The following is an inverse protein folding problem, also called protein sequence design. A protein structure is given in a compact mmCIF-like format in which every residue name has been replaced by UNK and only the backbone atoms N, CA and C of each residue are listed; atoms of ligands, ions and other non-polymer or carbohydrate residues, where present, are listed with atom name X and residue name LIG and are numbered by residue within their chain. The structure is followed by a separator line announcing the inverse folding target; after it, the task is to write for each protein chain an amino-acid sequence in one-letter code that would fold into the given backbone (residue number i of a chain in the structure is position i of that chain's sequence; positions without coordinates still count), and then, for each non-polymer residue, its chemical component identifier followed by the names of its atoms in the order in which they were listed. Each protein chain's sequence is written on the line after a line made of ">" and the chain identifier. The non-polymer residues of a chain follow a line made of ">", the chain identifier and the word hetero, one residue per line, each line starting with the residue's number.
data_IF_893190955032
#
_entry.id   IF_893190955032
#
_cell.length_a   1.000
_cell.length_b   1.000
_cell.length_c   1.000
_cell.angle_alpha   90.00
_cell.angle_beta   90.00
_cell.angle_gamma   90.00
#
_symmetry.space_group_name_H-M   'P 1'
#
loop_
_entity.id
_entity.type
_entity.pdbx_description
1 polymer ?
#
# COMPACT_ATOMS: atom_id res chain seq x y z
N UNK A 1 -5.05 -13.19 -3.60
CA UNK A 1 -4.38 -12.21 -5.15
C UNK A 1 -5.31 -12.95 -5.68
N UNK A 2 -5.20 -13.95 -6.37
CA UNK A 2 -5.44 -14.62 -7.60
C UNK A 2 -6.66 -14.74 -8.02
N UNK A 3 -7.74 -14.97 -6.81
CA UNK A 3 -9.27 -14.88 -6.53
C UNK A 3 -9.75 -13.71 -6.51
N UNK A 4 -9.25 -12.74 -5.91
CA UNK A 4 -9.88 -11.11 -6.45
C UNK A 4 -9.54 -10.62 -8.12
N UNK A 5 -8.34 -11.30 -8.37
CA UNK A 5 -8.32 -10.32 -10.10
C UNK A 5 -9.22 -11.91 -10.71
N UNK A 6 -9.25 -12.83 -10.65
CA UNK A 6 -10.33 -13.66 -11.22
C UNK A 6 -11.76 -13.25 -10.92
N UNK A 7 -11.87 -12.59 -9.69
CA UNK A 7 -13.41 -11.76 -10.13
C UNK A 7 -13.53 -10.34 -10.79
N UNK A 8 -12.37 -9.62 -10.76
CA UNK A 8 -12.50 -8.64 -11.76
C UNK A 8 -12.63 -8.86 -12.82
N UNK A 9 -12.01 -10.23 -13.38
CA UNK A 9 -12.06 -10.53 -14.78
C UNK A 9 -13.33 -10.84 -15.64
N UNK A 10 -14.41 -11.16 -14.64
CA UNK A 10 -15.71 -11.84 -14.85
C UNK A 10 -16.95 -10.44 -14.75
N UNK A 11 -16.68 -9.52 -13.88
CA UNK A 11 -17.03 -8.23 -13.75
C UNK A 11 -15.91 -6.86 -14.15
N UNK A 12 -15.65 -6.12 -14.94
CA UNK A 12 -14.81 -5.71 -14.79
C UNK A 12 -14.90 -4.23 -14.81
N UNK A 13 -14.75 -3.41 -13.74
CA UNK A 13 -15.12 -1.80 -13.30
C UNK A 13 -14.46 -1.22 -14.08
N UNK A 14 -15.33 -0.01 -14.49
CA UNK A 14 -14.81 1.28 -15.27
C UNK A 14 -13.44 1.53 -14.81
N UNK A 15 -12.31 1.48 -16.19
CA UNK A 15 -10.78 1.62 -15.69
C UNK A 15 -10.40 3.42 -16.10
N UNK A 16 -9.91 3.93 -15.28
CA UNK A 16 -9.37 5.35 -15.62
C UNK A 16 -7.67 5.41 -15.99
N UNK A 17 -7.14 6.06 -16.82
CA UNK A 17 -5.85 6.68 -16.54
C UNK A 17 -5.37 6.77 -15.87
N UNK A 18 -3.71 6.26 -15.81
CA UNK A 18 -2.99 6.27 -14.71
C UNK A 18 -2.49 4.69 -14.20
N UNK A 19 -1.87 5.31 -12.74
CA UNK A 19 -0.89 4.34 -11.50
C UNK A 19 -1.74 4.59 -10.29
N UNK A 20 -2.27 3.91 -9.60
CA UNK A 20 -3.03 3.72 -8.83
C UNK A 20 -1.60 2.94 -7.74
N UNK A 21 -1.17 3.60 -6.33
CA UNK A 21 -0.04 2.93 -6.26
C UNK A 21 -0.81 2.40 -4.62
N UNK A 22 -1.29 1.21 -4.26
CA UNK A 22 -1.28 1.10 -2.79
C UNK A 22 -0.42 0.71 -1.56
N UNK A 23 -0.61 1.52 -0.87
CA UNK A 23 0.79 0.86 0.10
C UNK A 23 0.11 -0.24 0.74
N UNK A 24 0.33 -1.67 1.47
CA UNK A 24 0.22 -2.35 2.18
C UNK A 24 1.34 -2.85 3.16
N UNK A 25 0.95 -3.46 4.78
CA UNK A 25 2.17 -3.82 5.36
C UNK A 25 2.09 -5.13 4.96
N UNK A 26 1.22 -5.81 4.30
CA UNK A 26 1.27 -7.34 3.82
C UNK A 26 1.41 -7.37 2.41
N UNK A 27 2.10 -8.13 2.06
CA UNK A 27 2.03 -8.41 0.33
C UNK A 27 1.23 -9.51 -0.07
N UNK A 28 0.83 -10.70 0.96
CA UNK A 28 -0.09 -11.67 0.17
C UNK A 28 -2.05 -11.37 0.24
N UNK A 29 -1.69 -9.99 0.67
CA UNK A 29 -3.15 -10.02 1.51
C UNK A 29 -3.82 -8.66 0.15
N UNK A 30 -5.19 -8.35 -0.27
CA UNK A 30 -5.49 -7.66 -0.69
C UNK A 30 -6.21 -6.27 -0.41
N UNK A 31 -5.30 -5.16 -0.47
CA UNK A 31 -5.50 -3.89 0.23
C UNK A 31 -6.67 -3.59 0.74
N UNK A 32 -6.94 -3.48 2.15
CA UNK A 32 -8.76 -2.69 1.90
C UNK A 32 -8.96 -1.15 1.40
N UNK A 33 -7.80 -0.53 1.39
CA UNK A 33 -8.51 0.90 0.40
C UNK A 33 -8.23 0.11 -1.03
N UNK A 34 -8.34 -0.29 -1.44
CA UNK A 34 -8.15 -0.95 -2.66
C UNK A 34 -9.98 -1.21 -2.95
N UNK A 35 -10.43 -2.32 -2.34
CA UNK A 35 -12.09 -3.04 -1.63
C UNK A 35 -12.67 -1.45 -1.89
N UNK A 36 -12.12 -0.92 -0.99
CA UNK A 36 -13.35 0.79 -0.34
C UNK A 36 -13.21 1.45 -1.55
N UNK A 37 -12.37 1.56 -2.70
CA UNK A 37 -12.39 2.72 -3.83
C UNK A 37 -13.16 1.99 -4.55
N UNK A 38 -13.05 0.23 -4.39
CA UNK A 38 -13.73 0.08 -5.12
C UNK A 38 -15.53 -0.29 -5.15
N UNK A 39 -15.50 -0.30 -4.26
CA UNK A 39 -17.00 -0.42 -3.35
C UNK A 39 -17.43 0.79 -3.46
N UNK A 40 -16.88 1.92 -3.61
CA UNK A 40 -17.81 3.71 -3.27
C UNK A 40 -17.31 4.38 -4.63
N UNK A 41 -15.91 3.97 -5.42
CA UNK A 41 -16.19 4.91 -6.50
C UNK A 41 -16.51 4.06 -7.63
N UNK A 42 -16.23 2.90 -7.73
CA UNK A 42 -16.15 1.81 -8.91
C UNK A 42 -15.16 1.98 -9.92
N UNK A 43 -14.31 2.56 -10.20
CA UNK A 43 -13.37 2.89 -10.54
C UNK A 43 -12.11 2.01 -10.20
N UNK A 44 -11.37 1.86 -11.06
CA UNK A 44 -9.78 1.30 -11.46
C UNK A 44 -9.06 1.75 -12.01
N UNK A 45 -7.50 2.10 -11.77
CA UNK A 45 -6.88 2.89 -12.67
C UNK A 45 -6.12 1.89 -13.44
N UNK A 46 -5.98 1.94 -14.61
CA UNK A 46 -5.11 0.93 -15.70
C UNK A 46 -3.95 0.50 -14.98
N UNK A 47 -3.23 0.89 -14.33
CA UNK A 47 -2.34 0.46 -13.63
C UNK A 47 -2.78 0.48 -12.08
N UNK A 48 -2.89 -1.38 -11.38
CA UNK A 48 -2.65 -0.87 -9.86
C UNK A 48 -1.79 -1.76 -9.56
N UNK A 49 -1.01 -0.71 -8.55
CA UNK A 49 0.33 -1.61 -7.83
C UNK A 49 0.14 -1.78 -6.54
N UNK A 50 0.42 -2.64 -5.85
CA UNK A 50 0.39 -3.07 -4.51
C UNK A 50 1.89 -3.24 -4.46
N UNK A 51 1.60 -1.93 -3.23
CA UNK A 51 3.10 -1.78 -2.61
C UNK A 51 3.71 -2.22 -1.81
N UNK A 52 4.61 -2.75 -1.19
CA UNK A 52 4.77 -3.08 0.29
C UNK A 52 5.89 -2.69 0.56
N UNK A 53 6.65 -2.42 1.42
CA UNK A 53 8.41 -1.41 1.89
C UNK A 53 8.82 -2.49 3.05
N UNK A 54 9.94 -3.04 2.55
CA UNK A 54 10.18 -3.75 3.51
C UNK A 54 11.68 -3.22 4.05
N UNK A 55 11.83 -3.36 5.41
CA UNK A 55 13.19 -3.00 6.08
C UNK A 55 14.32 -4.08 6.02
N UNK A 56 15.65 -4.29 5.68
CA UNK A 56 16.43 -5.13 6.04
C UNK A 56 17.49 -5.27 6.76
N UNK A 57 18.00 -6.00 7.26
CA UNK A 57 18.81 -6.23 8.67
C UNK A 57 19.99 -5.26 7.91
N UNK A 58 20.32 -5.36 6.72
CA UNK A 58 22.13 -4.64 6.68
C UNK A 58 21.33 -3.44 6.34
N UNK A 59 22.73 -2.57 6.43
CA UNK A 59 22.79 -1.28 6.36
C UNK A 59 22.23 -0.48 5.05
N UNK A 60 22.24 -0.67 3.86
CA UNK A 60 22.11 -1.04 2.27
C UNK A 60 21.88 -2.30 1.70
N UNK A 61 20.74 -1.68 1.24
CA UNK A 61 20.45 -2.99 -0.11
C UNK A 61 21.10 -2.12 -1.59
N UNK A 62 21.35 -3.42 -1.81
CA UNK A 62 22.46 -3.22 -3.56
C UNK A 62 20.63 -2.64 -4.58
N UNK A 63 21.10 -2.19 -5.12
CA UNK A 63 20.03 -1.88 -6.41
C UNK A 63 19.45 -2.81 -7.19
N UNK A 64 20.61 -4.11 -7.34
CA UNK A 64 20.00 -5.76 -7.97
C UNK A 64 18.71 -6.10 -7.07
N UNK A 65 18.71 -5.94 -5.87
CA UNK A 65 17.71 -5.98 -4.57
C UNK A 65 16.51 -5.38 -4.24
N UNK A 66 16.66 -4.50 -4.34
CA UNK A 66 16.09 -3.18 -4.53
C UNK A 66 14.55 -3.36 -4.63
N UNK A 67 14.15 -4.22 -5.79
CA UNK A 67 12.89 -4.37 -6.13
C UNK A 67 12.58 -5.78 -6.79
N UNK A 68 11.49 -6.14 -5.75
CA UNK A 68 10.55 -7.62 -6.27
C UNK A 68 9.49 -6.91 -7.46
N UNK A 69 9.32 -7.23 -8.37
CA UNK A 69 8.30 -7.47 -8.99
C UNK A 69 7.26 -8.22 -9.67
N UNK A 70 6.16 -8.76 -9.11
CA UNK A 70 5.25 -9.89 -10.14
C UNK A 70 3.84 -8.73 -10.73
N UNK A 71 4.24 -9.69 -11.86
CA UNK A 71 3.01 -8.89 -12.44
C UNK A 71 1.56 -10.46 -12.46
N UNK A 72 0.27 -10.02 -12.10
CA UNK A 72 -0.66 -10.47 -11.60
C UNK A 72 -1.48 -10.72 -13.41
N UNK A 73 -1.30 -9.77 -14.34
CA UNK A 73 -1.64 -9.17 -15.55
C UNK A 73 -3.18 -8.43 -15.06
N UNK A 74 -3.94 -7.81 -16.05
CA UNK A 74 -5.11 -7.36 -15.87
C UNK A 74 -4.61 -5.91 -15.42
N UNK A 75 -3.32 -5.43 -15.48
CA UNK A 75 -2.69 -4.00 -15.39
C UNK A 75 -2.26 -4.18 -13.62
N UNK A 76 -2.48 -5.65 -13.19
CA UNK A 76 -2.10 -5.60 -11.78
C UNK A 76 -0.76 -6.24 -11.21
N UNK A 77 -0.03 -5.45 -10.50
CA UNK A 77 1.10 -5.55 -10.05
C UNK A 77 1.51 -5.87 -8.58
N UNK A 78 2.35 -6.51 -8.07
CA UNK A 78 2.98 -6.43 -6.50
C UNK A 78 4.46 -6.33 -6.85
N UNK A 79 4.71 -5.17 -6.14
CA UNK A 79 6.03 -4.13 -6.19
C UNK A 79 6.44 -4.89 -4.51
N UNK A 80 7.54 -4.80 -4.03
CA UNK A 80 8.48 -5.05 -2.89
C UNK A 80 9.73 -4.20 -2.76
N UNK A 81 9.93 -2.82 -2.49
CA UNK A 81 10.67 -2.05 -2.05
C UNK A 81 11.40 -2.64 -0.82
N UNK A 82 12.69 -2.96 -1.15
CA UNK A 82 13.62 -2.92 0.29
C UNK A 82 14.80 -2.57 0.24
N UNK A 83 14.08 -1.78 1.24
CA UNK A 83 15.60 -0.51 2.05
C UNK A 83 16.77 -0.87 3.11
N UNK A 84 17.98 -0.81 3.39
CA UNK A 84 18.25 -0.94 4.49
C UNK A 84 17.96 -0.58 5.98
N UNK A 85 18.24 -0.43 6.81
CA UNK A 85 17.89 0.19 8.18
C UNK A 85 18.59 1.31 8.34
N UNK A 86 19.60 1.94 7.42
CA UNK A 86 19.39 3.18 7.57
C UNK A 86 19.17 4.21 6.58
N UNK A 87 19.11 3.50 5.54
CA UNK A 87 18.23 3.94 4.31
C UNK A 87 17.29 5.11 4.63
N UNK A 88 17.12 6.13 3.91
CA UNK A 88 15.81 6.88 4.39
C UNK A 88 14.86 6.81 3.18
N UNK A 89 13.48 6.08 3.24
CA UNK A 89 13.01 5.59 1.89
C UNK A 89 11.78 6.84 1.06
N UNK A 90 12.54 7.27 -0.01
CA UNK A 90 12.07 7.96 -0.84
C UNK A 90 11.44 6.46 -1.75
N UNK A 91 9.77 6.64 -1.65
CA UNK A 91 9.25 5.82 -2.59
C UNK A 91 8.61 6.34 -4.16
N UNK A 92 8.67 7.56 -4.18
CA UNK A 92 8.40 7.88 -5.51
C UNK A 92 9.54 8.06 -6.31
N UNK A 93 10.66 8.37 -5.72
CA UNK A 93 12.18 8.23 -6.57
C UNK A 93 12.41 6.56 -6.55
N UNK A 94 11.73 6.28 -5.76
CA UNK A 94 12.49 4.65 -6.18
C UNK A 94 11.91 4.17 -6.94
N UNK A 95 10.36 4.12 -7.44
CA UNK A 95 9.74 3.67 -8.06
C UNK A 95 10.05 4.31 -9.05
N UNK A 96 10.76 5.34 -9.42
CA UNK A 96 11.27 5.63 -10.71
C UNK A 96 12.28 5.24 -11.42
N UNK A 97 12.90 4.14 -10.58
CA UNK A 97 13.74 3.57 -11.28
C UNK A 97 13.55 1.91 -11.29
N UNK A 98 12.20 1.94 -11.34
CA UNK A 98 12.01 0.88 -11.65
C UNK A 98 12.15 0.36 -13.44
N UNK A 99 13.06 -0.46 -13.50
CA UNK A 99 12.90 -0.79 -15.03
C UNK A 99 11.97 -1.74 -15.59
N UNK A 100 10.55 -1.77 -15.14
CA UNK A 100 9.67 -2.47 -15.73
C UNK A 100 9.16 -1.54 -17.27
N UNK A 101 9.21 -1.99 -18.37
CA UNK A 101 8.79 -1.43 -19.24
C UNK A 101 6.83 -0.65 -19.33
N UNK A 102 6.39 -2.04 -18.36
CA UNK A 102 4.78 -1.73 -18.48
C UNK A 102 4.50 -0.51 -17.57
N UNK A 103 5.57 -0.47 -16.43
CA UNK A 103 4.46 0.27 -15.60
C UNK A 103 5.28 1.90 -15.69
N UNK A 104 4.30 2.91 -15.68
CA UNK A 104 4.44 4.41 -15.88
C UNK A 104 4.32 5.00 -14.05
N UNK A 105 5.29 5.31 -13.56
CA UNK A 105 5.37 6.28 -12.11
C UNK A 105 5.49 7.51 -12.38
N UNK A 106 5.16 7.95 -13.59
CA UNK A 106 5.74 9.73 -13.66
C UNK A 106 4.29 10.36 -12.29
N UNK A 107 5.08 10.94 -11.78
CA UNK A 107 4.48 12.00 -11.18
C UNK A 107 3.37 12.73 -11.05
N UNK A 108 2.85 12.80 -12.74
CA UNK A 108 1.58 13.48 -12.95
C UNK A 108 0.17 12.41 -13.23
N UNK A 109 0.67 11.27 -13.18
CA UNK A 109 -0.24 9.66 -13.73
C UNK A 109 0.05 9.21 -12.17
N UNK A 110 0.39 9.11 -11.42
CA UNK A 110 0.41 7.91 -10.06
C UNK A 110 -0.15 9.01 -9.16
N UNK A 111 -0.70 8.22 -8.43
CA UNK A 111 -1.91 8.16 -7.31
C UNK A 111 -1.40 7.29 -6.24
N UNK A 112 -1.23 7.72 -4.93
CA UNK A 112 -0.75 6.78 -3.69
C UNK A 112 -1.85 6.86 -2.94
N UNK A 113 -2.17 5.73 -2.42
CA UNK A 113 -3.52 5.46 -1.86
C UNK A 113 -2.80 4.73 -0.44
N UNK A 114 -3.20 5.40 0.66
CA UNK A 114 -2.39 4.73 1.84
C UNK A 114 -3.58 4.26 2.57
N UNK A 115 -3.91 2.76 3.00
CA UNK A 115 -5.17 2.78 4.26
C UNK A 115 -4.13 2.82 5.49
N UNK A 116 -5.14 3.93 6.31
CA UNK A 116 -4.79 3.82 7.84
C UNK A 116 -5.71 2.70 8.14
N UNK A 117 -5.12 1.31 8.87
CA UNK A 117 -5.55 0.51 10.22
C UNK A 117 -5.85 1.46 11.08
N UNK A 118 -7.17 2.14 11.48
CA UNK A 118 -7.05 2.16 12.63
C UNK A 118 -7.65 1.20 14.01
N UNK A 119 -6.77 0.33 14.68
CA UNK A 119 -7.35 -0.32 15.09
C UNK A 119 -7.93 0.54 16.56
N UNK A 120 -9.40 -0.32 16.56
CA UNK A 120 -10.98 0.31 17.26
C UNK A 120 -11.12 -0.77 18.34
N UNK A 121 -10.72 -0.24 20.16
CA UNK A 121 -11.43 -1.84 21.36
C UNK A 121 -12.46 -2.41 20.83
N UNK A 122 -12.76 -3.29 20.64
CA UNK A 122 -13.88 -4.18 20.34
C UNK A 122 -14.42 -4.34 21.91
N UNK A 123 -15.73 -4.63 21.37
CA UNK A 123 -17.08 -5.37 22.53
C UNK A 123 -16.48 -6.60 22.97
N UNK A 124 -16.02 -6.99 22.95
CA UNK A 124 -16.12 -8.29 23.14
C UNK A 124 -14.79 -8.54 24.30
N UNK A 125 -14.91 -9.32 25.53
CA UNK A 125 -14.20 -8.92 26.91
C UNK A 125 -12.94 -10.64 26.51
N UNK A 126 -11.73 -9.47 25.96
CA UNK A 126 -10.60 -10.46 26.20
C UNK A 126 -9.41 -9.47 26.62
N UNK A 127 -9.38 -8.37 26.31
CA UNK A 127 -8.48 -7.59 27.06
C UNK A 127 -8.45 -6.37 27.72
N UNK A 128 -8.05 -5.90 29.30
CA UNK A 128 -8.56 -5.09 30.07
C UNK A 128 -8.80 -3.58 29.03
N UNK A 129 -9.50 -3.23 29.48
CA UNK A 129 -10.56 -1.34 28.39
C UNK A 129 -8.70 -0.70 28.72
N UNK A 130 -7.96 -0.50 29.85
CA UNK A 130 -7.12 0.18 30.05
C UNK A 130 -5.95 -0.12 29.23
N UNK A 131 -5.64 -1.34 28.62
CA UNK A 131 -4.19 -2.53 27.93
C UNK A 131 -4.84 -2.07 26.85
N UNK A 132 -6.63 -1.95 26.08
CA UNK A 132 -6.17 -1.42 24.62
C UNK A 132 -6.33 -0.23 24.88
N UNK A 133 -6.55 0.91 25.58
CA UNK A 133 -6.21 1.85 25.69
C UNK A 133 -4.58 2.41 24.98
N UNK A 134 -3.83 1.91 26.21
CA UNK A 134 -2.33 2.13 26.24
C UNK A 134 -2.18 1.39 24.28
N UNK A 135 -2.52 0.43 24.26
CA UNK A 135 -2.05 -0.32 23.10
C UNK A 135 -2.62 0.48 22.01
N UNK A 136 -3.73 1.05 21.48
CA UNK A 136 -4.47 2.21 20.63
C UNK A 136 -3.50 2.84 20.12
N UNK A 137 -3.14 4.20 21.66
CA UNK A 137 -2.23 4.96 21.95
C UNK A 137 -0.99 4.66 21.18
N UNK A 138 0.22 3.62 21.86
CA UNK A 138 1.31 3.22 21.15
C UNK A 138 1.03 2.82 19.95
N UNK A 139 -0.18 2.41 19.21
CA UNK A 139 -0.14 1.80 17.31
C UNK A 139 -0.31 2.80 16.68
N UNK A 140 -0.83 3.78 17.44
CA UNK A 140 -1.14 5.28 16.71
C UNK A 140 -0.05 6.18 16.80
N UNK A 141 0.63 6.00 17.67
CA UNK A 141 2.39 6.87 17.83
C UNK A 141 3.18 6.05 16.42
N UNK A 142 2.87 4.21 16.69
CA UNK A 142 3.85 3.73 15.43
C UNK A 142 3.73 3.72 13.95
N UNK A 143 2.05 3.96 13.75
CA UNK A 143 1.57 4.37 12.62
C UNK A 143 2.01 5.45 11.65
N UNK A 144 2.79 6.55 12.72
CA UNK A 144 2.69 8.01 11.67
C UNK A 144 4.17 8.18 11.38
N UNK A 145 3.96 8.04 9.53
CA UNK A 145 4.19 9.24 8.96
C UNK A 145 4.29 8.77 7.45
N UNK A 146 3.17 9.44 7.18
CA UNK A 146 3.30 9.70 5.36
C UNK A 146 4.59 10.52 5.03
N UNK A 147 5.17 11.12 6.09
CA UNK A 147 6.17 12.04 6.10
C UNK A 147 7.23 11.04 5.82
N UNK A 148 7.55 9.73 6.53
CA UNK A 148 8.50 8.81 6.31
C UNK A 148 8.65 8.23 4.80
N UNK A 149 8.00 8.23 3.92
CA UNK A 149 7.89 7.86 2.67
C UNK A 149 8.16 8.78 1.56
N UNK A 150 8.29 10.27 2.09
CA UNK A 150 8.53 11.16 0.93
C UNK A 150 7.44 11.58 0.03
N UNK A 151 6.25 10.66 0.60
CA UNK A 151 4.93 11.11 -0.59
C UNK A 151 4.85 12.03 -0.55
N UNK A 152 4.28 12.46 -2.11
CA UNK A 152 3.92 14.25 -2.69
C UNK A 152 2.01 14.15 -1.82
N UNK A 153 2.15 15.35 -1.32
CA UNK A 153 1.19 15.68 -1.07
C UNK A 153 -0.30 15.87 -1.41
N UNK A 154 -0.22 16.39 -2.68
CA UNK A 154 -1.28 16.63 -3.33
C UNK A 154 -1.56 15.45 -4.01
N UNK A 155 -0.87 14.03 -4.26
CA UNK A 155 -1.11 12.99 -4.62
C UNK A 155 -1.55 11.79 -3.98
N UNK A 156 -1.48 12.17 -2.36
CA UNK A 156 -1.68 10.66 -1.26
C UNK A 156 -3.26 11.30 -1.47
N UNK A 157 -3.96 9.49 -1.53
CA UNK A 157 -5.88 9.87 -0.81
C UNK A 157 -5.16 8.96 0.34
N UNK A 158 -5.50 9.18 1.73
CA UNK A 158 -5.48 8.28 2.31
C UNK A 158 -7.24 7.73 3.05
N UNK A 159 -7.29 6.73 3.06
CA UNK A 159 -8.54 5.60 3.32
C UNK A 159 -8.66 4.80 4.33
N UNK A 160 -9.28 5.18 5.17
CA UNK A 160 -9.42 5.45 6.71
C UNK A 160 -10.22 3.71 6.83
N UNK A 161 -9.79 3.00 7.30
CA UNK A 161 -10.31 1.83 7.58
C UNK A 161 -10.51 1.46 8.84
N UNK A 162 -11.47 0.99 9.52
CA UNK A 162 -11.76 0.54 11.19
C UNK A 162 -11.73 -0.69 11.29
N UNK A 163 -11.09 -0.97 12.01
CA UNK A 163 -10.66 -2.88 12.31
C UNK A 163 -11.00 -2.56 14.17
N UNK A 164 -11.48 -3.66 13.67
CA UNK A 164 -12.32 -4.24 15.53
C UNK A 164 -11.03 -5.28 15.96
N UNK A 165 -10.65 -5.28 17.14
CA UNK A 165 -9.70 -6.20 18.21
C UNK A 165 -10.31 -7.70 18.60
#
# INVERSE_FOLDING_TARGET
>A
MPIFIGSIRVQPPHRVQGTAVFLTARSDAVPHALLHNMLHNQVLHEQVVLLTVVYEDTPRVPSAQRFEVESYGEGFYRVILHFGFIDEPDVPAALTLCHLAELDFSPMRTTYFLSRETVIPSKIDGMARWREALFAFMLKNANGNLRFFKLPFNRVIELGTQVEM
#
